data_IF_136663343547
#
_entry.id   IF_136663343547
#
_cell.length_a   1.000
_cell.length_b   1.000
_cell.length_c   1.000
_cell.angle_alpha   90.00
_cell.angle_beta   90.00
_cell.angle_gamma   90.00
#
_symmetry.space_group_name_H-M   'P 1'
#
loop_
_entity.id
_entity.type
_entity.pdbx_description
1 polymer ?
#
# COMPACT_ATOMS: atom_id res chain seq x y z
N UNK A 1 -3.55 24.44 -2.40
CA UNK A 1 -2.70 23.78 -2.74
C UNK A 1 -3.38 22.65 -2.95
N UNK A 2 -3.38 21.69 -4.55
CA UNK A 2 -4.19 20.90 -4.86
C UNK A 2 -3.44 19.47 -4.98
N UNK A 3 -3.92 18.49 -4.19
CA UNK A 3 -3.16 16.87 -4.05
C UNK A 3 -4.45 15.95 -4.66
N UNK A 4 -3.08 15.43 -5.17
CA UNK A 4 -3.52 13.87 -6.31
C UNK A 4 -3.72 12.60 -5.70
N UNK A 5 -4.43 12.24 -5.69
CA UNK A 5 -4.51 10.74 -5.19
C UNK A 5 -5.63 10.01 -6.32
N UNK A 6 -5.20 8.93 -6.71
CA UNK A 6 -5.64 7.82 -7.17
C UNK A 6 -5.60 6.21 -6.73
N UNK A 7 -6.63 5.21 -7.01
CA UNK A 7 -6.53 3.72 -6.66
C UNK A 7 -5.47 3.19 -8.52
N UNK A 8 -4.51 2.25 -8.24
CA UNK A 8 -4.23 1.19 -8.93
C UNK A 8 -5.18 0.22 -9.22
N UNK A 9 -5.51 0.19 -10.95
CA UNK A 9 -6.78 -0.36 -11.05
C UNK A 9 -6.02 -1.32 -12.27
N UNK A 10 -6.93 -2.44 -12.04
CA UNK A 10 -6.88 -3.69 -13.24
C UNK A 10 -6.78 -3.37 -14.67
N UNK A 11 -6.54 -3.25 -15.37
CA UNK A 11 -7.31 -3.10 -17.32
C UNK A 11 -7.62 -1.26 -17.06
N UNK A 12 -6.94 -0.61 -16.54
CA UNK A 12 -7.13 1.11 -16.74
C UNK A 12 -5.91 1.52 -16.37
N UNK A 13 -5.01 1.16 -15.09
CA UNK A 13 -3.61 2.06 -15.00
C UNK A 13 -2.68 1.39 -14.32
N UNK A 14 -2.78 0.08 -14.40
CA UNK A 14 -1.77 -1.14 -14.18
C UNK A 14 -0.62 -1.20 -14.64
N UNK A 15 -0.15 -0.25 -15.06
CA UNK A 15 1.30 -0.18 -16.40
C UNK A 15 2.16 1.41 -15.31
N UNK A 16 3.47 1.15 -15.27
CA UNK A 16 4.29 2.00 -14.58
C UNK A 16 4.38 2.93 -15.49
N UNK A 17 4.43 3.03 -16.68
CA UNK A 17 4.30 4.55 -17.55
C UNK A 17 3.22 5.30 -17.48
N UNK A 18 2.15 5.12 -17.41
CA UNK A 18 0.83 5.26 -16.92
C UNK A 18 0.94 6.52 -15.49
N UNK A 19 1.70 5.59 -14.56
CA UNK A 19 2.02 6.47 -13.34
C UNK A 19 2.89 7.54 -13.41
N UNK A 20 4.14 7.00 -13.94
CA UNK A 20 4.96 8.13 -14.28
C UNK A 20 4.74 9.65 -15.29
N UNK A 21 3.85 8.95 -16.06
CA UNK A 21 3.30 10.24 -16.55
C UNK A 21 2.63 11.11 -16.21
N UNK A 22 1.31 10.56 -15.71
CA UNK A 22 0.43 11.28 -14.74
C UNK A 22 1.55 11.88 -13.98
N UNK A 23 1.83 11.31 -12.82
CA UNK A 23 2.38 12.26 -11.88
C UNK A 23 3.57 13.17 -12.07
N UNK A 24 3.97 13.25 -13.28
CA UNK A 24 4.65 14.14 -14.01
C UNK A 24 4.07 15.39 -14.37
N UNK A 25 2.68 15.20 -15.01
CA UNK A 25 1.65 15.72 -15.43
C UNK A 25 0.92 16.49 -14.60
N UNK A 26 0.77 15.83 -13.50
CA UNK A 26 0.54 17.06 -11.84
C UNK A 26 1.16 17.61 -11.69
N UNK A 27 2.99 17.23 -11.20
CA UNK A 27 3.67 18.27 -10.94
C UNK A 27 3.90 19.47 -11.97
N UNK A 28 3.78 19.22 -13.45
CA UNK A 28 3.89 20.25 -14.14
C UNK A 28 2.22 21.24 -14.10
N UNK A 29 1.49 20.80 -14.03
CA UNK A 29 0.20 21.52 -13.38
C UNK A 29 -0.20 22.29 -12.17
N UNK A 30 1.23 22.13 -11.36
CA UNK A 30 1.41 22.84 -9.68
C UNK A 30 0.31 22.06 -8.67
N UNK A 31 -0.11 20.65 -9.39
CA UNK A 31 -0.65 19.69 -8.23
C UNK A 31 0.24 19.09 -8.05
N UNK A 32 0.33 18.52 -6.64
CA UNK A 32 0.65 17.22 -5.72
C UNK A 32 0.71 15.99 -5.73
N UNK A 33 1.41 14.91 -6.82
CA UNK A 33 1.16 13.63 -6.29
C UNK A 33 1.52 13.50 -4.87
N UNK A 34 0.00 12.74 -4.21
CA UNK A 34 -0.19 12.27 -2.73
C UNK A 34 -0.06 10.96 -2.81
N UNK A 35 -1.23 10.46 -3.17
CA UNK A 35 -1.26 9.14 -2.89
C UNK A 35 -1.22 7.86 -4.11
N UNK A 36 -0.76 6.76 -3.86
CA UNK A 36 -1.14 5.83 -4.60
C UNK A 36 -2.02 4.73 -4.15
N UNK A 37 -3.15 4.24 -4.18
CA UNK A 37 -3.82 3.26 -3.30
C UNK A 37 -3.62 2.30 -4.04
N UNK A 38 -3.98 1.00 -3.36
CA UNK A 38 -4.46 -0.30 -3.41
C UNK A 38 -6.34 -0.26 -3.44
N UNK A 39 -6.56 -0.85 -4.53
CA UNK A 39 -7.59 -0.72 -4.64
C UNK A 39 -9.03 -1.78 -3.36
N UNK A 40 -9.78 -0.70 -2.76
CA UNK A 40 -10.44 -1.06 -1.96
C UNK A 40 -11.49 -2.48 -2.07
N UNK A 41 -11.59 -2.96 -1.20
CA UNK A 41 -12.29 -4.50 -1.27
C UNK A 41 -13.77 -4.20 -1.28
N UNK A 42 -14.56 -3.28 -2.58
CA UNK A 42 -15.79 -3.42 -2.37
C UNK A 42 -16.01 -2.84 -4.03
N UNK A 43 -17.41 -3.33 -3.98
CA UNK A 43 -17.55 -3.57 -5.34
C UNK A 43 -17.62 -4.40 -6.45
N UNK A 44 -17.39 -3.95 -7.98
CA UNK A 44 -16.47 -5.62 -8.74
C UNK A 44 -15.25 -5.52 -8.53
N UNK A 45 -14.74 -5.57 -7.33
CA UNK A 45 -13.51 -5.74 -7.00
C UNK A 45 -12.63 -6.89 -7.87
N UNK A 46 -13.13 -7.82 -7.94
CA UNK A 46 -12.67 -9.36 -8.70
C UNK A 46 -12.07 -8.75 -9.90
N UNK A 47 -12.86 -7.92 -11.20
CA UNK A 47 -12.42 -7.51 -12.03
C UNK A 47 -11.19 -5.99 -12.13
N UNK A 48 -11.11 -5.38 -10.71
CA UNK A 48 -10.08 -4.07 -10.71
C UNK A 48 -8.65 -4.58 -9.80
N UNK A 49 -8.87 -5.91 -8.89
CA UNK A 49 -7.82 -6.07 -7.96
C UNK A 49 -6.80 -6.49 -8.87
N UNK A 50 -5.18 -5.83 -8.11
CA UNK A 50 -4.50 -6.23 -8.77
C UNK A 50 -3.46 -6.30 -7.00
N UNK A 51 -2.21 -8.11 -7.24
CA UNK A 51 -1.68 -8.07 -6.62
C UNK A 51 -0.65 -7.23 -5.65
N UNK A 52 -0.50 -7.64 -4.27
CA UNK A 52 0.25 -6.55 -3.44
C UNK A 52 1.69 -6.61 -4.18
N UNK A 53 2.33 -8.03 -4.11
CA UNK A 53 3.47 -7.43 -5.28
C UNK A 53 3.34 -6.82 -6.38
N UNK A 54 2.38 -7.36 -7.29
CA UNK A 54 2.59 -6.53 -8.89
C UNK A 54 1.82 -5.06 -8.41
N UNK A 55 1.23 -4.54 -7.19
CA UNK A 55 1.04 -3.22 -7.08
C UNK A 55 2.16 -2.88 -6.65
N UNK A 56 3.32 -3.07 -5.57
CA UNK A 56 4.97 -2.54 -5.69
C UNK A 56 5.19 -2.40 -6.65
N UNK A 57 5.75 -3.53 -7.53
CA UNK A 57 6.38 -3.45 -8.58
C UNK A 57 5.95 -2.44 -9.80
N UNK A 58 4.87 -2.06 -9.72
CA UNK A 58 4.36 -0.83 -10.68
C UNK A 58 4.36 0.43 -9.92
N UNK A 59 4.64 0.73 -8.44
CA UNK A 59 5.05 1.72 -7.95
C UNK A 59 6.59 1.97 -8.21
N UNK A 60 7.26 1.24 -7.81
CA UNK A 60 8.80 0.99 -7.67
C UNK A 60 9.19 0.93 -9.14
N UNK A 61 8.74 0.93 -10.01
CA UNK A 61 9.23 1.01 -11.67
C UNK A 61 8.76 2.75 -12.37
N UNK A 62 7.04 2.79 -11.40
CA UNK A 62 6.89 4.47 -11.78
C UNK A 62 7.71 5.15 -11.08
N UNK A 63 8.40 4.87 -9.72
CA UNK A 63 9.35 5.76 -9.19
C UNK A 63 10.45 6.14 -9.66
N UNK A 64 10.93 5.33 -10.04
CA UNK A 64 12.76 5.41 -11.27
C UNK A 64 12.20 6.06 -12.01
N UNK A 65 11.25 6.26 -12.89
CA UNK A 65 11.49 7.77 -13.71
C UNK A 65 11.00 8.91 -13.61
N UNK A 66 10.72 8.98 -12.40
CA UNK A 66 10.34 10.36 -12.27
C UNK A 66 11.17 11.08 -10.85
N UNK A 67 11.07 12.67 -11.42
CA UNK A 67 12.07 13.55 -10.98
C UNK A 67 11.37 12.97 -9.10
N UNK A 68 12.59 14.01 -8.22
CA UNK A 68 12.44 14.04 -6.86
C UNK A 68 11.41 14.56 -6.30
N UNK A 69 10.35 15.79 -7.42
CA UNK A 69 9.64 16.45 -7.05
C UNK A 69 8.33 15.70 -7.16
N UNK A 70 8.10 14.76 -7.71
CA UNK A 70 6.98 14.15 -8.10
C UNK A 70 7.11 12.83 -7.25
N UNK A 71 8.45 12.57 -6.50
CA UNK A 71 8.45 11.81 -5.10
C UNK A 71 7.85 11.85 -3.92
N UNK A 72 7.07 12.63 -4.10
CA UNK A 72 6.26 13.58 -2.77
C UNK A 72 5.10 12.21 -2.50
N UNK A 73 4.98 11.61 -4.02
CA UNK A 73 3.50 10.48 -3.41
C UNK A 73 4.09 9.07 -3.19
N UNK A 74 2.55 8.61 -1.95
CA UNK A 74 3.23 7.66 -1.50
C UNK A 74 2.12 6.52 -1.68
N UNK A 75 3.12 5.42 -1.06
CA UNK A 75 2.22 4.10 -1.95
C UNK A 75 3.43 2.87 -2.16
N UNK A 76 3.16 1.59 -2.47
CA UNK A 76 1.72 1.71 -2.56
C UNK A 76 0.68 1.37 -1.59
N UNK A 77 -0.75 2.07 -1.07
CA UNK A 77 -1.23 2.24 0.22
C UNK A 77 -2.29 1.75 0.48
N UNK A 78 -2.89 0.99 1.57
CA UNK A 78 -4.20 0.52 1.59
C UNK A 78 -4.79 1.02 2.78
N UNK A 79 -6.13 2.02 2.72
CA UNK A 79 -6.55 2.83 4.18
C UNK A 79 -7.55 1.39 5.03
N UNK A 80 -6.86 0.96 5.52
CA UNK A 80 -8.04 -0.35 6.00
C UNK A 80 -8.49 0.53 7.07
N UNK A 81 -9.30 -0.54 8.09
CA UNK A 81 -9.97 -0.25 9.38
C UNK A 81 -8.86 -0.11 10.74
N UNK A 82 -7.73 -0.40 10.64
CA UNK A 82 -6.81 -0.28 11.76
C UNK A 82 -5.60 1.17 11.40
N UNK A 83 -5.99 1.40 9.80
CA UNK A 83 -5.06 2.34 9.33
C UNK A 83 -4.63 2.43 8.17
N UNK A 84 -3.95 3.25 8.04
CA UNK A 84 -3.63 3.44 6.23
C UNK A 84 -2.00 2.49 6.42
N UNK A 85 -1.66 1.32 5.42
CA UNK A 85 -0.74 0.17 5.80
C UNK A 85 0.02 0.58 4.14
N UNK A 86 1.07 1.13 3.91
CA UNK A 86 1.94 0.90 2.96
C UNK A 86 2.60 0.07 3.03
N UNK A 87 2.95 -0.88 1.62
CA UNK A 87 3.62 -2.01 1.32
C UNK A 87 4.98 -1.50 0.52
N UNK A 88 6.23 -1.77 1.95
CA UNK A 88 7.37 -1.41 1.78
C UNK A 88 8.30 -2.01 0.38
N UNK A 89 8.05 -3.31 0.28
CA UNK A 89 8.27 -4.41 -0.81
C UNK A 89 8.08 -6.10 -0.24
N UNK A 90 8.74 -6.74 -1.30
CA UNK A 90 8.96 -7.98 -0.66
C UNK A 90 10.58 -8.29 -0.85
N UNK A 91 10.74 -9.08 0.18
CA UNK A 91 11.62 -9.28 0.73
C UNK A 91 11.99 -10.97 1.23
N UNK A 92 13.44 -11.39 1.46
CA UNK A 92 13.57 -12.62 2.31
C UNK A 92 14.26 -12.26 3.47
N UNK A 93 13.64 -13.16 4.56
CA UNK A 93 14.32 -12.85 6.06
C UNK A 93 14.47 -14.23 6.19
N UNK A 94 15.62 -15.03 6.57
CA UNK A 94 15.88 -16.10 6.96
C UNK A 94 15.01 -17.19 5.80
N UNK A 95 15.42 -16.77 5.33
CA UNK A 95 14.95 -17.89 4.08
C UNK A 95 13.54 -18.05 3.80
N UNK A 96 12.51 -16.98 4.29
CA UNK A 96 10.51 -17.12 3.78
C UNK A 96 10.70 -15.54 3.15
N UNK A 97 10.32 -15.81 1.89
CA UNK A 97 9.83 -14.63 1.30
C UNK A 97 8.45 -13.58 1.95
N UNK A 98 8.75 -12.29 2.40
CA UNK A 98 7.60 -11.66 3.04
C UNK A 98 7.36 -10.66 2.20
N UNK A 99 6.37 -9.93 2.75
CA UNK A 99 6.14 -8.37 2.78
C UNK A 99 6.37 -7.74 4.07
N UNK A 100 7.30 -6.51 3.40
CA UNK A 100 7.50 -5.74 4.54
C UNK A 100 6.62 -4.49 4.30
N UNK A 101 6.10 -4.14 5.63
CA UNK A 101 4.98 -3.24 5.98
C UNK A 101 4.92 -2.18 6.90
N UNK A 102 4.41 -0.87 6.60
CA UNK A 102 4.82 -0.50 7.49
C UNK A 102 3.28 0.89 7.60
N UNK A 103 2.30 0.77 8.81
CA UNK A 103 1.61 2.13 8.92
C UNK A 103 1.92 3.55 8.75
N UNK A 104 1.64 4.04 7.97
CA UNK A 104 1.64 5.57 7.47
C UNK A 104 0.65 6.47 8.23
N UNK A 105 -0.78 5.94 8.56
CA UNK A 105 -1.25 6.47 9.82
C UNK A 105 -2.02 5.24 10.26
N UNK A 106 -1.96 5.18 11.53
CA UNK A 106 -2.62 4.11 12.89
C UNK A 106 -3.67 4.95 13.50
N UNK A 107 -4.76 3.83 13.91
CA UNK A 107 -5.90 4.37 15.19
C UNK A 107 -4.56 5.18 15.86
N UNK A 108 -4.21 3.88 16.92
CA UNK A 108 -2.91 3.98 17.27
C UNK A 108 -1.93 4.74 17.33
N UNK A 109 -1.37 6.14 17.16
CA UNK A 109 -0.07 7.01 16.85
C UNK A 109 1.17 6.00 16.55
N UNK A 110 1.21 5.29 18.34
CA UNK A 110 2.85 4.75 18.15
C UNK A 110 3.00 3.32 17.29
N UNK A 111 1.78 2.70 16.47
CA UNK A 111 1.97 1.81 15.37
C UNK A 111 2.44 2.74 13.79
N UNK A 112 2.30 3.80 13.71
CA UNK A 112 3.11 4.82 12.90
C UNK A 112 4.85 4.17 12.32
N UNK A 113 4.99 4.77 11.47
CA UNK A 113 6.24 3.86 11.44
C UNK A 113 6.90 2.51 11.36
N UNK A 114 6.50 1.99 12.54
CA UNK A 114 6.57 0.50 13.21
C UNK A 114 6.58 -0.39 11.58
N UNK A 115 7.70 -0.58 11.39
CA UNK A 115 8.20 -2.01 10.53
C UNK A 115 6.98 -3.45 10.85
N UNK A 116 6.64 -3.63 10.35
CA UNK A 116 5.97 -5.61 10.36
C UNK A 116 6.23 -6.13 8.85
N UNK A 117 5.96 -7.49 9.09
CA UNK A 117 6.01 -8.29 8.15
C UNK A 117 4.85 -9.56 8.14
N UNK A 118 4.32 -9.62 6.92
CA UNK A 118 3.38 -10.51 6.66
C UNK A 118 3.94 -11.71 5.65
N UNK A 119 3.68 -12.53 5.76
CA UNK A 119 3.63 -14.34 5.07
C UNK A 119 3.45 -13.86 3.63
N UNK A 120 4.18 -14.05 2.71
CA UNK A 120 3.93 -13.60 1.06
C UNK A 120 3.21 -14.62 0.87
N UNK A 121 2.09 -14.09 -0.42
CA UNK A 121 0.77 -14.46 -0.87
C UNK A 121 0.40 -13.85 -2.58
N UNK A 122 0.89 -14.75 -3.33
CA UNK A 122 0.92 -14.18 -4.09
C UNK A 122 -0.01 -13.74 -4.86
N UNK A 123 -1.33 -14.19 -4.28
CA UNK A 123 -2.80 -13.73 -4.06
C UNK A 123 -3.24 -12.72 -3.40
N UNK A 124 -2.62 -12.28 -2.29
CA UNK A 124 -2.90 -11.31 -1.38
C UNK A 124 -3.05 -10.08 -2.72
N UNK A 125 -4.13 -9.29 -2.50
CA UNK A 125 -4.99 -8.06 -3.16
C UNK A 125 -5.10 -6.81 -1.54
N UNK A 126 -5.50 -7.42 -0.10
CA UNK A 126 -5.51 -6.17 0.83
C UNK A 126 -5.10 -7.15 1.88
N UNK A 127 -5.09 -5.80 2.88
CA UNK A 127 -4.55 -6.48 4.64
C UNK A 127 -5.25 -7.41 5.31
N UNK A 128 -6.07 -7.36 5.21
CA UNK A 128 -7.12 -8.62 6.15
C UNK A 128 -6.47 -10.33 5.10
N UNK A 129 -6.21 -10.48 4.68
CA UNK A 129 -6.23 -11.35 3.56
C UNK A 129 -4.34 -12.00 4.16
N UNK A 130 -3.60 -10.98 4.23
CA UNK A 130 -2.49 -11.09 5.26
C UNK A 130 -2.21 -11.66 6.35
N UNK A 131 -1.28 -12.30 6.71
CA UNK A 131 -1.03 -13.33 7.24
C UNK A 131 0.03 -13.06 8.14
N UNK A 132 0.87 -13.05 9.51
CA UNK A 132 1.75 -12.51 10.49
C UNK A 132 3.01 -13.62 9.74
N UNK A 133 4.17 -12.95 9.49
CA UNK A 133 5.65 -13.94 9.15
C UNK A 133 5.75 -14.66 10.15
N UNK A 134 6.39 -15.72 10.15
CA UNK A 134 7.64 -15.79 11.18
C UNK A 134 6.95 -16.59 12.04
N UNK A 135 5.34 -17.23 11.98
CA UNK A 135 5.10 -18.42 12.75
C UNK A 135 4.51 -17.76 13.80
N UNK A 136 4.07 -16.56 13.82
CA UNK A 136 3.46 -15.12 14.98
C UNK A 136 1.76 -15.62 14.53
N UNK A 137 1.05 -15.68 15.36
CA UNK A 137 -0.52 -16.03 15.49
C UNK A 137 -0.98 -14.50 14.96
N UNK A 138 -0.70 -13.61 15.56
CA UNK A 138 -0.79 -12.28 15.60
C UNK A 138 -0.61 -10.96 14.77
N UNK A 139 -0.71 -9.81 13.87
CA UNK A 139 0.21 -8.62 13.76
C UNK A 139 0.28 -7.66 15.18
N UNK A 140 1.43 -7.04 15.74
CA UNK A 140 1.18 -6.27 16.95
C UNK A 140 0.19 -5.34 17.18
N UNK A 141 -0.77 -4.82 15.93
CA UNK A 141 -1.74 -4.02 16.33
C UNK A 141 -3.19 -5.04 16.67
N UNK A 142 -3.65 -6.03 16.31
CA UNK A 142 -4.29 -6.70 16.06
C UNK A 142 -5.11 -6.61 17.05
N UNK A 143 -4.69 -7.17 18.39
CA UNK A 143 -5.24 -6.75 20.22
C UNK A 143 -5.85 -6.00 20.57
N UNK A 144 -5.03 -4.55 19.96
CA UNK A 144 -5.41 -3.11 20.52
C UNK A 144 -6.45 -2.78 19.67
N UNK A 145 -6.19 -3.44 18.15
CA UNK A 145 -7.46 -2.39 17.12
C UNK A 145 -9.33 -3.03 17.34
N UNK A 146 -8.66 -4.91 17.85
CA UNK A 146 -9.96 -5.52 18.22
C UNK A 146 -11.17 -4.81 19.11
N UNK A 147 -10.03 -4.58 20.40
CA UNK A 147 -10.58 -2.92 21.71
C UNK A 147 -11.05 -2.23 21.11
N UNK A 148 -10.35 -1.70 20.49
CA UNK A 148 -11.30 -0.51 19.53
C UNK A 148 -12.10 -0.60 18.72
N UNK A 149 -12.36 -1.48 18.28
CA UNK A 149 -13.28 -1.76 17.48
C UNK A 149 -14.59 -2.09 18.00
N UNK A 150 -14.53 -2.47 19.23
CA UNK A 150 -15.75 -3.37 19.94
C UNK A 150 -16.24 -2.11 21.11
N UNK A 151 -15.34 -0.91 20.72
CA UNK A 151 -15.96 0.68 21.58
C UNK A 151 -16.73 1.37 20.37
N UNK A 152 -16.76 1.13 19.32
CA UNK A 152 -17.27 1.96 18.35
C UNK A 152 -18.36 1.47 17.82
#
# INVERSE_FOLDING_TARGET
>A
QIRCQAPLLKHINDDPDVWASMWEKQVQLGMIPYYMFVERDTGAKRYFEVPLERTWEIFQKAYQQVSGIARTVRGPSMSAGPGKVEVQGVTEIAGEKVFALRFIQGRNPDWVQRPFFAKYDSDATWLHQLKPAFGEEKFFFEDEYSKMAAMD
#
